data_IF_821296570635
#
_entry.id   IF_821296570635
#
_cell.length_a   1.000
_cell.length_b   1.000
_cell.length_c   1.000
_cell.angle_alpha   90.00
_cell.angle_beta   90.00
_cell.angle_gamma   90.00
#
_symmetry.space_group_name_H-M   'P 1'
#
loop_
_entity.id
_entity.type
_entity.pdbx_description
1 polymer ?
#
# COMPACT_ATOMS: atom_id res chain seq x y z
N UNK A 1 -12.34 1.63 -12.91
CA UNK A 1 -11.70 2.75 -12.27
C UNK A 1 -10.86 2.48 -11.31
N UNK A 2 -9.28 2.27 -11.26
CA UNK A 2 -8.82 2.45 -10.26
C UNK A 2 -8.64 3.87 -9.31
N UNK A 3 -8.91 3.50 -8.07
CA UNK A 3 -8.86 4.49 -7.57
C UNK A 3 -7.81 5.06 -6.75
N UNK A 4 -6.43 5.62 -6.62
CA UNK A 4 -5.54 5.65 -5.98
C UNK A 4 -5.93 6.34 -4.86
N UNK A 5 -4.93 6.10 -3.74
CA UNK A 5 -5.19 6.40 -2.65
C UNK A 5 -4.86 7.80 -2.28
N UNK A 6 -5.53 8.61 -1.62
CA UNK A 6 -4.91 10.03 -1.06
C UNK A 6 -4.05 10.16 0.33
N UNK A 7 -3.34 10.61 0.66
CA UNK A 7 -2.62 10.38 1.09
C UNK A 7 -3.09 10.97 3.00
N UNK A 8 -4.40 11.62 2.43
CA UNK A 8 -5.33 11.68 3.62
C UNK A 8 -6.69 10.43 4.00
N UNK A 9 -6.91 9.74 3.03
CA UNK A 9 -7.27 8.63 3.05
C UNK A 9 -6.66 7.31 4.11
N UNK A 10 -4.98 7.24 3.91
CA UNK A 10 -4.03 6.47 4.52
C UNK A 10 -3.85 7.04 5.28
N UNK A 11 -3.87 8.40 5.87
CA UNK A 11 -4.29 8.89 7.55
C UNK A 11 -5.20 9.03 8.40
N UNK A 12 -6.50 8.37 7.53
CA UNK A 12 -7.83 7.95 8.51
C UNK A 12 -7.49 7.05 8.80
N UNK A 13 -7.07 6.31 7.91
CA UNK A 13 -6.99 4.73 8.24
C UNK A 13 -5.59 4.22 9.03
N UNK A 14 -5.64 5.24 9.77
CA UNK A 14 -4.19 4.95 10.88
C UNK A 14 -2.57 4.51 10.46
N UNK A 15 -2.80 4.65 9.15
CA UNK A 15 -1.56 3.68 8.54
C UNK A 15 -0.28 4.79 9.55
N UNK A 16 0.78 3.89 9.09
CA UNK A 16 2.36 4.56 10.00
C UNK A 16 2.66 5.37 8.69
N UNK A 17 3.16 6.76 8.59
CA UNK A 17 3.24 8.10 7.62
C UNK A 17 4.80 8.28 8.20
N UNK A 18 6.13 8.19 7.50
CA UNK A 18 7.09 9.23 7.44
C UNK A 18 7.60 10.53 6.23
N UNK A 19 7.74 11.44 7.28
CA UNK A 19 7.60 12.28 6.19
C UNK A 19 9.46 12.98 6.02
N UNK A 20 9.97 12.31 4.59
CA UNK A 20 10.90 12.72 4.57
C UNK A 20 11.22 13.92 3.39
N UNK A 21 11.90 14.83 3.59
CA UNK A 21 12.15 15.52 2.39
C UNK A 21 11.40 16.30 1.80
N UNK A 22 10.20 16.65 3.06
CA UNK A 22 8.58 17.43 2.13
C UNK A 22 7.89 16.63 1.56
N UNK A 23 8.21 14.77 1.24
CA UNK A 23 7.56 14.16 0.89
C UNK A 23 6.87 13.05 2.12
N UNK A 24 5.68 12.67 2.03
CA UNK A 24 4.66 11.79 2.89
C UNK A 24 4.83 10.69 2.16
N UNK A 25 5.40 9.48 2.41
CA UNK A 25 5.63 7.90 2.67
C UNK A 25 5.36 7.24 3.75
N UNK A 26 4.32 6.40 3.71
CA UNK A 26 3.71 5.06 4.49
C UNK A 26 4.17 4.00 4.05
N UNK A 27 4.59 2.99 5.49
CA UNK A 27 5.24 1.90 6.05
C UNK A 27 4.47 0.76 5.25
N UNK A 28 5.23 0.22 4.27
CA UNK A 28 4.30 -0.91 3.89
C UNK A 28 4.32 -2.64 4.50
N UNK A 29 5.29 -2.26 5.94
CA UNK A 29 4.86 -3.34 6.41
C UNK A 29 3.34 -3.20 7.37
N UNK A 30 3.28 -1.77 7.65
CA UNK A 30 2.11 -1.53 8.52
C UNK A 30 1.00 -1.74 7.26
N UNK A 31 0.81 -1.49 6.04
CA UNK A 31 -0.33 -1.57 5.42
C UNK A 31 -0.90 -3.23 5.03
N UNK A 32 0.54 -3.55 4.63
CA UNK A 32 0.10 -4.95 4.67
C UNK A 32 0.13 -5.85 5.94
N UNK A 33 0.05 -5.45 6.78
CA UNK A 33 -0.25 -6.02 8.33
C UNK A 33 -1.77 -5.69 8.77
N UNK A 34 -1.77 -4.34 8.48
CA UNK A 34 -3.11 -3.50 9.15
C UNK A 34 -4.47 -3.38 8.27
N UNK A 35 -3.72 -3.45 6.69
CA UNK A 35 -4.75 -3.44 5.78
C UNK A 35 -4.65 -3.79 4.80
N UNK A 36 -4.89 -5.47 4.67
CA UNK A 36 -5.09 -6.02 3.41
C UNK A 36 -5.68 -5.94 2.62
N UNK A 37 -6.66 -4.75 2.52
CA UNK A 37 -7.62 -4.31 1.41
C UNK A 37 -7.10 -3.19 0.64
N UNK A 38 -5.69 -2.91 0.88
CA UNK A 38 -4.83 -1.94 -0.13
C UNK A 38 -3.78 -2.71 -0.50
N UNK A 39 -3.38 -2.28 -2.17
CA UNK A 39 -2.14 -3.08 -2.70
C UNK A 39 -1.69 -1.89 -2.97
N UNK A 40 -0.05 -2.23 -3.07
CA UNK A 40 0.85 -1.30 -2.76
C UNK A 40 1.86 -1.89 -4.03
N UNK A 41 2.42 -0.99 -5.16
CA UNK A 41 2.91 -1.27 -5.96
C UNK A 41 4.35 -1.14 -5.62
N UNK A 42 5.15 -2.72 -5.92
CA UNK A 42 5.99 -2.93 -5.24
C UNK A 42 7.52 -2.52 -6.10
N UNK A 43 7.51 -2.45 -7.10
CA UNK A 43 8.42 -1.46 -7.91
C UNK A 43 8.75 0.43 -7.40
N UNK A 44 7.67 0.78 -6.91
CA UNK A 44 7.69 1.86 -6.20
C UNK A 44 8.09 2.17 -5.09
N UNK A 45 8.45 1.18 -4.36
CA UNK A 45 9.16 1.15 -3.06
C UNK A 45 10.26 1.78 -2.95
N UNK A 46 10.47 2.49 -1.86
CA UNK A 46 11.47 3.18 -1.47
C UNK A 46 11.81 2.69 -0.21
N UNK A 47 13.33 2.32 -0.12
CA UNK A 47 13.61 2.44 1.51
C UNK A 47 14.45 3.81 1.93
N UNK A 48 13.93 4.22 2.95
CA UNK A 48 14.75 5.10 4.18
C UNK A 48 14.53 4.99 5.36
N UNK A 49 15.59 4.62 5.82
CA UNK A 49 16.33 5.19 6.66
C UNK A 49 16.27 3.13 7.33
N UNK A 50 16.18 2.28 6.21
CA UNK A 50 16.45 0.93 6.26
C UNK A 50 14.76 0.55 6.68
N UNK A 51 13.69 1.36 6.42
CA UNK A 51 12.39 1.57 6.29
C UNK A 51 11.65 1.01 5.22
N UNK A 52 10.87 0.30 4.56
CA UNK A 52 10.16 -0.27 3.51
C UNK A 52 9.01 0.36 3.32
N UNK A 53 8.90 1.98 2.59
CA UNK A 53 7.78 2.72 2.80
C UNK A 53 7.29 3.00 0.37
N UNK A 54 6.20 3.47 1.00
CA UNK A 54 5.88 4.04 -0.51
C UNK A 54 5.19 5.29 -0.41
N UNK A 55 5.21 5.99 -1.42
CA UNK A 55 4.23 6.94 -1.54
C UNK A 55 2.69 6.57 -1.32
N UNK A 56 1.80 7.37 -1.61
CA UNK A 56 0.04 6.91 -1.68
C UNK A 56 -0.05 7.12 -3.07
N UNK A 57 0.26 8.19 -3.90
CA UNK A 57 -0.37 7.75 -5.47
C UNK A 57 0.30 6.23 -5.36
N UNK A 58 1.31 5.77 -5.35
CA UNK A 58 1.11 4.30 -5.47
C UNK A 58 0.22 3.03 -4.87
N UNK A 59 -0.23 3.77 -3.83
CA UNK A 59 -1.04 2.97 -3.08
C UNK A 59 -2.36 3.03 -3.85
N UNK A 60 -3.02 1.88 -3.91
CA UNK A 60 -4.29 1.57 -4.44
C UNK A 60 -5.17 1.04 -3.60
N UNK A 61 -6.71 0.88 -3.46
CA UNK A 61 -7.42 -0.06 -2.99
C UNK A 61 -7.59 -1.73 -4.20
N UNK A 62 -7.20 -2.91 -3.11
CA UNK A 62 -7.26 -4.55 -3.78
C UNK A 62 -8.99 -4.44 -4.30
N UNK A 63 -9.44 -4.29 -5.25
CA UNK A 63 -10.56 -4.18 -5.90
C UNK A 63 -10.84 -5.85 -5.54
N UNK A 64 -12.19 -6.00 -5.95
CA UNK A 64 -12.65 -7.64 -5.99
C UNK A 64 -11.84 -8.54 -6.72
N UNK A 65 -11.63 -7.53 -8.32
CA UNK A 65 -10.85 -8.56 -9.05
C UNK A 65 -9.76 -8.92 -8.61
N UNK A 66 -8.60 -7.83 -7.60
CA UNK A 66 -7.30 -8.41 -7.03
C UNK A 66 -7.50 -9.54 -5.84
N UNK A 67 -8.59 -9.62 -5.01
CA UNK A 67 -8.99 -10.57 -4.46
C UNK A 67 -9.15 -11.72 -5.22
N UNK A 68 -10.05 -11.64 -6.06
CA UNK A 68 -10.23 -13.00 -7.01
C UNK A 68 -9.63 -13.62 -7.48
N UNK A 69 -8.08 -12.96 -8.25
CA UNK A 69 -7.13 -13.07 -8.78
C UNK A 69 -6.35 -13.85 -7.22
N UNK A 70 -6.05 -13.18 -6.35
CA UNK A 70 -4.91 -13.66 -5.35
C UNK A 70 -5.70 -15.05 -4.75
N UNK A 71 -7.23 -15.32 -5.07
CA UNK A 71 -7.98 -16.88 -4.64
C UNK A 71 -7.56 -17.41 -5.72
N UNK A 72 -7.97 -17.17 -6.54
CA UNK A 72 -7.51 -17.99 -8.06
C UNK A 72 -5.68 -18.53 -8.41
N UNK A 73 -5.19 -17.60 -7.95
CA UNK A 73 -4.20 -17.44 -7.50
C UNK A 73 -3.43 -18.49 -6.66
N UNK A 74 -4.18 -18.35 -5.61
CA UNK A 74 -3.81 -19.32 -4.52
C UNK A 74 -3.68 -20.97 -5.08
N UNK A 75 -4.71 -21.70 -6.19
CA UNK A 75 -4.50 -22.53 -6.67
C UNK A 75 -2.83 -23.28 -7.33
N UNK A 76 -2.59 -23.42 -6.86
CA UNK A 76 -1.12 -24.42 -7.33
C UNK A 76 -0.75 -24.95 -6.53
N UNK A 77 -0.22 -26.49 -6.07
CA UNK A 77 -0.25 -27.51 -6.74
C UNK A 77 -0.88 -28.75 -5.74
#
# INVERSE_FOLDING_TARGET
MTYKMTPKLLKYKNVKSITDKGSTYFDIVDIKKNHPDLKIDTDKVTLINNIKVIKAKYVSECTEFDKNIKNVFKKKI
#
